data_IF_090896265160
#
_entry.id   IF_090896265160
#
_cell.length_a   1.000
_cell.length_b   1.000
_cell.length_c   1.000
_cell.angle_alpha   90.00
_cell.angle_beta   90.00
_cell.angle_gamma   90.00
#
_symmetry.space_group_name_H-M   'P 1'
#
loop_
_entity.id
_entity.type
_entity.pdbx_description
1 polymer ?
#
# COMPACT_ATOMS: atom_id res chain seq x y z
N UNK A 1 -3.96 6.37 -27.29
CA UNK A 1 -3.39 6.99 -26.28
C UNK A 1 -3.01 6.43 -24.92
N UNK A 2 -2.00 5.88 -24.74
CA UNK A 2 -1.76 4.94 -23.56
C UNK A 2 -2.12 5.63 -22.45
N UNK A 3 -3.42 5.97 -21.71
CA UNK A 3 -3.63 6.34 -20.39
C UNK A 3 -2.89 5.40 -19.43
N UNK A 4 -1.83 6.05 -19.62
CA UNK A 4 -0.99 5.18 -18.31
C UNK A 4 -1.33 5.38 -16.75
N UNK A 5 -2.51 4.72 -16.33
CA UNK A 5 -3.05 5.34 -15.34
C UNK A 5 -1.86 5.26 -14.28
N UNK A 6 -1.06 5.81 -13.74
CA UNK A 6 -0.50 5.46 -12.47
C UNK A 6 -1.00 5.62 -11.21
N UNK A 7 -1.64 4.47 -10.62
CA UNK A 7 -2.30 3.93 -9.32
C UNK A 7 -1.21 4.37 -8.27
N UNK A 8 -2.00 4.75 -7.33
CA UNK A 8 -1.22 5.30 -5.74
C UNK A 8 -1.91 5.15 -5.40
N UNK A 9 -1.71 3.82 -4.12
CA UNK A 9 -2.71 3.78 -2.52
C UNK A 9 -1.90 4.10 -1.40
N UNK A 10 -2.54 4.58 -0.27
CA UNK A 10 -2.07 4.37 0.59
C UNK A 10 -2.29 3.66 1.35
N UNK A 11 -1.61 3.01 3.19
CA UNK A 11 -2.10 1.88 3.34
C UNK A 11 -1.48 2.00 4.57
N UNK A 12 -2.22 1.11 5.50
CA UNK A 12 -1.81 1.19 7.03
C UNK A 12 -1.88 0.48 7.39
N UNK A 13 -0.16 -0.61 7.39
CA UNK A 13 -0.42 -2.37 8.07
C UNK A 13 0.32 -1.97 9.61
N UNK A 14 -0.42 -2.51 10.43
CA UNK A 14 -0.49 -3.17 11.45
C UNK A 14 0.54 -4.29 12.03
N UNK A 15 1.34 -4.34 12.83
CA UNK A 15 2.14 -5.73 12.46
C UNK A 15 2.81 -6.12 13.71
N UNK A 16 3.51 -6.93 13.82
CA UNK A 16 4.53 -7.68 15.68
C UNK A 16 5.54 -6.04 15.58
N UNK A 17 5.83 -5.30 16.68
CA UNK A 17 6.76 -4.70 16.36
C UNK A 17 8.19 -5.55 16.31
N UNK A 18 8.41 -6.88 16.66
CA UNK A 18 9.70 -7.45 16.43
C UNK A 18 9.75 -7.76 15.31
N UNK A 19 9.04 -7.49 14.42
CA UNK A 19 8.61 -7.82 13.16
C UNK A 19 8.87 -6.34 12.40
N UNK A 20 8.76 -5.44 12.61
CA UNK A 20 8.26 -3.81 11.80
C UNK A 20 9.78 -3.66 10.98
N UNK A 21 11.03 -4.24 11.46
CA UNK A 21 12.52 -3.97 10.90
C UNK A 21 12.29 -4.71 9.89
N UNK A 22 12.14 -6.21 9.42
CA UNK A 22 12.46 -6.75 8.56
C UNK A 22 11.12 -6.83 7.54
N UNK A 23 9.63 -6.46 7.83
CA UNK A 23 8.72 -5.66 7.27
C UNK A 23 8.90 -4.88 6.27
N UNK A 24 9.88 -3.52 6.99
CA UNK A 24 10.22 -2.53 5.93
C UNK A 24 11.08 -3.03 4.93
N UNK A 25 12.17 -3.61 5.21
CA UNK A 25 13.10 -4.12 4.20
C UNK A 25 12.18 -4.95 3.03
N UNK A 26 11.80 -5.72 3.81
CA UNK A 26 10.82 -6.60 2.19
C UNK A 26 9.81 -5.85 1.26
N UNK A 27 9.21 -4.90 2.35
CA UNK A 27 8.36 -3.92 1.40
C UNK A 27 8.96 -3.16 0.54
N UNK A 28 10.50 -2.40 1.03
CA UNK A 28 11.30 -1.72 0.04
C UNK A 28 11.61 -2.01 -1.05
N UNK A 29 11.64 -3.42 -0.47
CA UNK A 29 12.06 -4.76 -1.96
C UNK A 29 11.68 -4.57 -3.03
N UNK A 30 9.54 -4.11 -2.87
CA UNK A 30 9.07 -3.98 -3.92
C UNK A 30 8.96 -2.56 -4.63
N UNK A 31 9.15 -2.20 -6.26
CA UNK A 31 9.21 -1.48 -6.35
C UNK A 31 8.11 -0.81 -6.43
N UNK A 32 8.78 0.51 -6.40
CA UNK A 32 7.40 1.53 -6.30
C UNK A 32 6.77 1.74 -4.77
N UNK A 33 7.00 0.93 -3.72
CA UNK A 33 6.99 1.18 -2.16
C UNK A 33 7.48 2.34 -2.20
N UNK A 34 7.05 2.88 -0.86
CA UNK A 34 7.70 3.93 0.22
C UNK A 34 7.11 3.56 1.13
N UNK A 35 7.57 4.13 2.11
CA UNK A 35 7.23 4.24 3.75
C UNK A 35 7.77 4.98 4.28
N UNK A 36 6.60 6.47 4.41
CA UNK A 36 7.00 7.52 5.05
C UNK A 36 7.10 7.86 6.16
N UNK A 37 5.92 6.84 7.39
CA UNK A 37 6.14 6.51 8.21
C UNK A 37 6.29 5.04 9.20
N UNK A 38 7.00 4.77 10.30
CA UNK A 38 6.92 3.94 10.70
C UNK A 38 6.84 3.51 12.52
N UNK A 39 6.24 3.42 12.70
CA UNK A 39 6.31 3.28 14.75
C UNK A 39 5.92 1.55 15.10
N UNK A 40 7.44 1.43 15.20
CA UNK A 40 7.56 0.20 15.71
C UNK A 40 7.37 -0.20 17.17
N UNK A 41 7.42 0.97 18.20
CA UNK A 41 6.84 0.38 19.35
C UNK A 41 5.07 0.61 19.03
N UNK A 42 4.71 0.82 18.27
CA UNK A 42 3.14 0.80 18.36
C UNK A 42 3.17 -0.28 17.36
N UNK A 43 3.27 -0.78 16.53
CA UNK A 43 3.89 -1.72 15.64
C UNK A 43 2.74 -1.21 14.35
N UNK A 44 3.01 -0.35 13.86
CA UNK A 44 2.12 0.35 12.82
C UNK A 44 3.40 0.91 12.14
N UNK A 45 2.58 0.44 10.64
CA UNK A 45 4.07 1.29 9.23
C UNK A 45 2.66 1.99 8.27
N UNK A 46 3.07 3.16 7.99
CA UNK A 46 2.37 3.63 6.75
C UNK A 46 2.98 3.43 5.44
N UNK A 47 2.56 2.81 4.55
CA UNK A 47 3.25 2.35 2.97
C UNK A 47 2.39 2.87 2.26
N UNK A 48 2.95 3.71 1.35
CA UNK A 48 2.86 3.91 0.16
C UNK A 48 3.24 3.20 -1.10
N UNK A 49 2.30 2.70 -2.03
CA UNK A 49 2.42 1.77 -3.14
C UNK A 49 1.97 2.53 -4.43
N UNK A 50 2.68 2.23 -5.53
CA UNK A 50 2.61 2.54 -6.86
C UNK A 50 2.82 2.17 -8.29
N UNK A 51 1.94 1.74 -8.99
CA UNK A 51 1.83 1.07 -9.92
C UNK A 51 1.50 1.67 -11.27
N UNK A 52 2.16 1.27 -12.25
CA UNK A 52 1.45 1.47 -13.94
C UNK A 52 0.04 0.80 -14.18
N UNK A 53 -0.40 -0.23 -13.21
CA UNK A 53 -1.83 -1.29 -13.45
C UNK A 53 -2.59 -1.17 -12.10
N UNK A 54 -3.32 -1.36 -12.12
CA UNK A 54 -4.87 -1.74 -10.82
C UNK A 54 -4.09 -2.73 -10.33
N UNK A 55 -3.96 -4.19 -11.61
CA UNK A 55 -3.83 -5.52 -11.08
C UNK A 55 -2.39 -5.91 -10.72
N UNK A 56 -1.32 -4.45 -11.03
CA UNK A 56 0.07 -4.91 -9.98
C UNK A 56 -0.09 -4.15 -8.91
N UNK A 57 -0.80 -3.08 -8.78
CA UNK A 57 -1.11 -2.46 -7.14
C UNK A 57 -1.44 -3.22 -6.43
N UNK A 58 -2.78 -4.54 -6.31
CA UNK A 58 -3.56 -5.17 -5.70
C UNK A 58 -2.25 -6.10 -5.48
N UNK A 59 -1.79 -7.49 -6.43
CA UNK A 59 -0.73 -7.68 -6.00
C UNK A 59 0.39 -7.34 -4.95
N UNK A 60 0.81 -6.01 -5.02
CA UNK A 60 1.26 -5.80 -4.27
C UNK A 60 0.95 -5.78 -2.64
N UNK A 61 -0.57 -4.84 -2.64
CA UNK A 61 -1.05 -4.89 -1.67
C UNK A 61 -1.15 -6.63 -0.97
N UNK A 62 -1.65 -7.37 -1.77
CA UNK A 62 -2.13 -8.67 -1.63
C UNK A 62 -0.38 -9.32 -0.85
N UNK A 63 0.53 -9.32 -1.74
CA UNK A 63 2.10 -9.21 -1.12
C UNK A 63 2.44 -8.82 0.37
N UNK A 64 1.83 -7.61 0.40
CA UNK A 64 2.36 -6.50 1.69
C UNK A 64 1.31 -7.33 2.82
N UNK A 65 0.47 -8.10 2.66
CA UNK A 65 -0.96 -8.72 3.44
C UNK A 65 -0.32 -9.73 4.18
N UNK A 66 0.61 -10.91 3.25
CA UNK A 66 0.70 -12.37 3.48
C UNK A 66 1.84 -12.31 4.17
N UNK A 67 2.70 -10.72 4.87
CA UNK A 67 4.16 -11.22 5.04
C UNK A 67 3.77 -11.63 6.43
N UNK A 68 5.32 -12.51 6.74
CA UNK A 68 5.28 -13.08 8.38
C UNK A 68 4.86 -11.25 9.26
N UNK A 69 4.33 -11.61 10.18
CA UNK A 69 4.31 -10.56 11.38
C UNK A 69 3.12 -9.39 10.89
N UNK A 70 2.45 -9.30 9.85
CA UNK A 70 1.56 -8.71 9.65
C UNK A 70 0.31 -9.17 10.50
N UNK A 71 -0.28 -7.89 11.51
CA UNK A 71 -1.99 -8.61 11.92
C UNK A 71 -2.99 -7.79 11.49
N UNK A 72 -2.93 -6.51 10.43
CA UNK A 72 -4.07 -5.61 9.78
C UNK A 72 -3.30 -5.06 8.90
N UNK A 73 -4.07 -4.93 7.61
CA UNK A 73 -3.81 -3.82 6.35
C UNK A 73 -5.10 -3.21 6.25
N UNK A 74 -5.30 -1.73 6.57
CA UNK A 74 -6.02 -0.71 6.71
C UNK A 74 -5.85 0.10 4.60
N UNK A 75 -6.32 0.05 4.02
CA UNK A 75 -6.41 0.51 2.91
C UNK A 75 -6.92 2.08 3.17
N UNK A 76 -6.10 3.21 2.85
CA UNK A 76 -6.43 4.08 3.46
C UNK A 76 -6.31 5.42 2.03
N UNK A 77 -6.75 4.83 0.34
CA UNK A 77 -7.00 5.49 -0.43
C UNK A 77 -7.07 4.93 -1.88
N UNK A 78 -8.47 4.89 -1.90
CA UNK A 78 -8.83 4.71 -2.99
C UNK A 78 -9.23 6.16 -4.26
N UNK A 79 -8.69 6.80 -4.42
CA UNK A 79 -9.49 7.91 -6.07
C UNK A 79 -9.80 7.00 -7.61
N UNK A 80 -10.80 6.76 -6.89
CA UNK A 80 -11.66 6.37 -8.10
C UNK A 80 -12.04 7.83 -8.42
N UNK A 81 -11.40 8.32 -9.74
CA UNK A 81 -12.30 9.45 -10.59
C UNK A 81 -13.20 8.47 -11.47
N UNK A 82 -14.49 8.55 -10.40
CA UNK A 82 -15.44 8.73 -11.14
C UNK A 82 -16.30 9.63 -11.78
N UNK A 83 -15.76 9.87 -13.33
CA UNK A 83 -16.29 10.87 -14.09
C UNK A 83 -17.72 10.30 -13.91
N UNK A 84 -18.61 10.80 -14.28
CA UNK A 84 -20.10 10.44 -14.19
C UNK A 84 -21.20 10.44 -13.13
N UNK A 85 -21.60 11.27 -12.65
CA UNK A 85 -23.18 12.01 -13.48
C UNK A 85 -23.16 13.35 -12.84
N UNK A 86 -23.33 14.43 -13.91
CA UNK A 86 -23.67 15.54 -14.02
C UNK A 86 -25.21 15.46 -14.61
N UNK A 87 -26.21 15.64 -12.96
CA UNK A 87 -27.50 15.62 -13.03
C UNK A 87 -28.39 16.04 -14.12
N UNK A 88 -29.37 15.56 -14.67
CA UNK A 88 -30.35 16.84 -15.53
C UNK A 88 -31.52 17.29 -15.39
#
# INVERSE_FOLDING_TARGET
>A
MDDKEWHVCGLVMQAKPARIASLIDSLLAIPGTEIPTSDAALGKLVVVMQAARSDVLLNYIESARNLDGVLAVSLVYHQQESQGEEMP
#
